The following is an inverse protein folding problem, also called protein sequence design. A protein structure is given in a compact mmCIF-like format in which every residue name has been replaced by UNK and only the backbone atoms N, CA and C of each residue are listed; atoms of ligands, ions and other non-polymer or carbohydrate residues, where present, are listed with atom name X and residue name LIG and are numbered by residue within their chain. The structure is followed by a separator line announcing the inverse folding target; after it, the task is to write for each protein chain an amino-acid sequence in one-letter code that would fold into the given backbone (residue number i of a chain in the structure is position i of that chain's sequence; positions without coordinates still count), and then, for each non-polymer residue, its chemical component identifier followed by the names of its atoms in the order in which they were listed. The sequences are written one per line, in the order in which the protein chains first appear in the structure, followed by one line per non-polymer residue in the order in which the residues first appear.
data_IF_567500725086
#
_entry.id   IF_567500725086
#
_cell.length_a   1.000
_cell.length_b   1.000
_cell.length_c   1.000
_cell.angle_alpha   90.00
_cell.angle_beta   90.00
_cell.angle_gamma   90.00
#
_symmetry.space_group_name_H-M   'P 1'
#
loop_
_entity.id
_entity.type
_entity.pdbx_description
1 polymer ?
#
# COMPACT_ATOMS: atom_id res chain seq x y z
N UNK A 1 -8.31 2.71 -15.34
CA UNK A 1 -7.71 1.62 -16.02
C UNK A 1 -6.51 1.39 -16.30
N UNK A 2 -6.25 2.05 -16.87
CA UNK A 2 -4.61 2.07 -18.16
C UNK A 2 -3.49 2.60 -16.87
N UNK A 3 -3.45 3.47 -15.79
CA UNK A 3 -3.01 3.94 -14.82
C UNK A 3 -2.48 2.40 -13.61
N UNK A 4 -3.55 1.88 -13.34
CA UNK A 4 -3.31 0.32 -12.31
C UNK A 4 -3.02 -1.01 -12.99
N UNK A 5 -2.78 -0.60 -14.47
CA UNK A 5 -2.47 -1.60 -15.45
C UNK A 5 -0.97 -1.52 -15.53
N UNK A 6 -0.61 -0.05 -16.20
CA UNK A 6 0.70 0.14 -16.17
C UNK A 6 1.71 -0.37 -14.86
N UNK A 7 1.07 -0.10 -13.81
CA UNK A 7 1.67 -0.13 -12.49
C UNK A 7 2.05 -1.75 -12.47
N UNK A 8 0.75 -2.52 -12.32
CA UNK A 8 0.88 -4.17 -12.14
C UNK A 8 1.40 -4.72 -12.95
N UNK A 9 1.76 -3.99 -14.14
CA UNK A 9 2.93 -4.46 -15.22
C UNK A 9 4.38 -4.75 -14.66
N UNK A 10 4.68 -3.84 -14.38
CA UNK A 10 5.84 -3.22 -13.81
C UNK A 10 6.17 -3.98 -12.19
N UNK A 11 4.97 -3.91 -11.53
CA UNK A 11 5.00 -4.79 -10.01
C UNK A 11 5.24 -6.30 -10.77
N UNK A 12 4.78 -7.22 -11.72
CA UNK A 12 4.59 -8.25 -12.29
C UNK A 12 6.14 -8.38 -12.43
N UNK A 13 6.84 -7.82 -13.58
CA UNK A 13 8.28 -7.95 -14.09
C UNK A 13 9.25 -8.14 -13.23
N UNK A 14 9.35 -7.28 -11.97
CA UNK A 14 10.13 -7.27 -10.97
C UNK A 14 9.97 -8.37 -10.52
N UNK A 15 8.74 -9.00 -10.14
CA UNK A 15 8.47 -9.60 -9.38
C UNK A 15 9.03 -11.71 -10.20
N UNK A 16 9.29 -11.17 -11.55
CA UNK A 16 9.09 -12.39 -12.15
C UNK A 16 10.60 -12.37 -13.17
N UNK A 17 11.45 -10.92 -12.84
CA UNK A 17 12.85 -10.93 -13.63
C UNK A 17 13.47 -11.95 -12.71
N UNK A 18 14.15 -12.67 -13.68
CA UNK A 18 15.21 -14.14 -12.53
C UNK A 18 16.33 -13.26 -12.03
N UNK A 19 16.94 -12.04 -12.50
CA UNK A 19 17.98 -11.78 -11.91
C UNK A 19 17.88 -11.26 -10.96
N UNK A 20 16.57 -10.77 -10.24
CA UNK A 20 16.06 -10.33 -9.51
C UNK A 20 15.63 -11.30 -8.21
N UNK A 21 15.87 -13.06 -8.32
CA UNK A 21 14.99 -13.39 -7.35
C UNK A 21 16.07 -14.70 -6.52
N UNK A 22 17.57 -13.91 -6.98
CA UNK A 22 18.31 -14.21 -5.94
C UNK A 22 18.02 -13.22 -4.30
N UNK A 23 18.69 -14.48 -3.20
CA UNK A 23 17.94 -13.79 -2.26
C UNK A 23 19.00 -12.33 -1.77
N UNK A 24 19.93 -12.56 -2.23
CA UNK A 24 21.27 -11.38 -2.09
C UNK A 24 20.35 -9.84 -2.65
N UNK A 25 19.50 -10.44 -3.83
CA UNK A 25 19.43 -8.74 -4.21
C UNK A 25 17.86 -8.62 -3.42
N UNK A 26 17.30 -9.35 -2.71
CA UNK A 26 15.86 -8.94 -2.39
C UNK A 26 15.83 -7.61 -1.57
N UNK A 27 16.71 -6.74 -0.76
CA UNK A 27 16.86 -5.50 -0.79
C UNK A 27 16.30 -4.68 -1.41
N UNK A 28 17.47 -4.47 -2.95
CA UNK A 28 17.28 -4.18 -4.25
C UNK A 28 15.83 -4.40 -5.02
N UNK A 29 15.22 -5.36 -5.31
CA UNK A 29 14.30 -6.03 -5.55
C UNK A 29 12.79 -5.01 -4.75
N UNK A 30 12.95 -5.35 -3.05
CA UNK A 30 11.77 -4.20 -2.52
C UNK A 30 12.21 -3.15 -2.80
N UNK A 31 13.22 -2.01 -3.03
CA UNK A 31 13.53 -0.99 -3.25
C UNK A 31 12.76 -0.40 -4.60
N UNK A 32 12.94 -1.32 -5.66
CA UNK A 32 12.02 -1.27 -7.14
C UNK A 32 10.67 -1.19 -7.01
N UNK A 33 10.31 -2.59 -5.79
CA UNK A 33 8.67 -2.40 -5.68
C UNK A 33 7.79 -0.70 -4.50
N UNK A 34 8.75 -0.75 -4.05
CA UNK A 34 8.95 0.72 -3.33
C UNK A 34 8.63 2.00 -3.97
N UNK A 35 9.48 1.90 -4.87
CA UNK A 35 9.56 3.10 -5.94
C UNK A 35 8.45 3.50 -6.62
N UNK A 36 8.07 2.11 -7.56
CA UNK A 36 6.50 1.70 -8.30
C UNK A 36 5.37 2.73 -6.92
N UNK A 37 5.38 1.75 -6.19
CA UNK A 37 3.94 2.01 -4.76
C UNK A 37 4.36 3.36 -4.85
N UNK A 38 5.55 4.19 -4.54
CA UNK A 38 5.56 5.60 -4.10
C UNK A 38 5.17 6.35 -5.49
N UNK A 39 5.61 6.02 -6.55
CA UNK A 39 5.04 6.55 -8.04
C UNK A 39 3.32 6.54 -8.05
N UNK A 40 2.94 5.83 -7.58
CA UNK A 40 1.32 5.47 -7.41
C UNK A 40 -0.05 5.65 -6.63
N UNK A 41 1.06 5.52 -5.12
CA UNK A 41 -0.34 5.88 -4.36
C UNK A 41 -0.16 7.18 -3.87
N UNK A 42 -0.97 7.91 -3.36
CA UNK A 42 -1.25 9.72 -2.36
C UNK A 42 -1.32 9.07 -1.14
N UNK A 43 0.14 8.29 -0.71
CA UNK A 43 0.17 8.04 1.26
C UNK A 43 -0.26 9.73 1.93
N UNK A 44 -0.95 10.75 1.05
CA UNK A 44 -1.27 12.26 2.18
C UNK A 44 -2.24 11.55 2.32
N UNK A 45 -2.83 11.15 1.18
CA UNK A 45 -4.71 11.11 1.05
C UNK A 45 -5.05 10.27 1.78
N UNK A 46 -4.23 9.05 1.92
CA UNK A 46 -4.38 7.47 2.67
C UNK A 46 -4.19 8.29 4.16
N UNK A 47 -3.19 9.03 4.66
CA UNK A 47 -3.11 9.35 6.13
C UNK A 47 -4.16 10.03 6.70
N UNK A 48 -5.03 10.97 5.60
CA UNK A 48 -5.51 12.00 5.73
C UNK A 48 -7.15 11.11 5.98
N UNK A 49 -7.36 9.94 5.22
CA UNK A 49 -8.32 9.34 5.32
C UNK A 49 -8.18 8.34 6.64
N UNK A 50 -7.41 7.61 7.33
CA UNK A 50 -7.04 6.82 8.59
C UNK A 50 -7.04 7.69 9.51
N UNK A 51 -6.59 8.95 9.75
CA UNK A 51 -6.71 9.82 10.60
C UNK A 51 -7.79 10.44 10.68
N UNK A 52 -8.83 10.61 9.63
CA UNK A 52 -10.40 11.27 9.86
C UNK A 52 -10.53 12.45 10.35
N UNK A 53 -10.71 12.73 11.77
CA UNK A 53 -10.88 14.36 12.24
C UNK A 53 -9.68 14.48 12.93
N UNK A 54 -9.20 13.40 13.47
CA UNK A 54 -7.71 13.54 14.14
C UNK A 54 -6.53 14.29 12.76
N UNK A 55 -6.98 14.14 11.82
CA UNK A 55 -5.75 14.75 10.78
C UNK A 55 -5.63 16.64 11.02
N UNK A 56 -7.16 16.94 11.06
CA UNK A 56 -7.10 18.55 10.97
C UNK A 56 -6.43 19.06 12.06
N UNK A 57 -6.42 19.06 13.35
CA UNK A 57 -5.33 19.76 14.35
C UNK A 57 -3.97 19.42 13.65
N UNK A 58 -3.37 18.63 13.35
CA UNK A 58 -1.90 18.42 13.28
C UNK A 58 -1.33 19.47 12.89
N UNK A 59 0.03 19.97 13.05
CA UNK A 59 0.56 21.11 12.02
C UNK A 59 1.23 19.82 10.99
N UNK A 60 1.30 20.92 10.07
CA UNK A 60 1.94 20.22 8.89
C UNK A 60 3.19 19.63 8.85
N UNK A 61 4.25 19.12 9.70
CA UNK A 61 5.26 18.75 10.56
C UNK A 61 4.87 17.56 10.77
N UNK A 62 3.63 17.33 11.72
CA UNK A 62 3.16 16.19 12.26
C UNK A 62 2.67 15.60 11.55
N UNK A 63 1.48 16.14 9.88
CA UNK A 63 1.34 15.58 9.03
C UNK A 63 2.24 14.61 8.15
N UNK A 64 3.25 15.64 7.54
CA UNK A 64 5.10 14.89 7.09
C UNK A 64 5.20 13.41 8.01
N UNK A 65 5.65 13.95 8.82
CA UNK A 65 5.75 12.34 10.01
C UNK A 65 4.85 11.57 9.95
N UNK A 66 3.56 11.94 10.04
CA UNK A 66 3.06 10.21 10.33
C UNK A 66 2.64 9.61 8.67
N UNK A 67 2.93 10.65 7.72
CA UNK A 67 2.85 10.02 6.38
C UNK A 67 3.80 9.37 6.20
N UNK A 68 5.22 9.48 6.25
CA UNK A 68 6.59 8.57 6.08
C UNK A 68 6.47 7.69 7.22
N UNK A 69 6.16 7.86 8.56
CA UNK A 69 5.62 6.28 9.18
C UNK A 69 5.00 5.72 8.87
N UNK A 70 3.67 6.13 8.13
CA UNK A 70 3.01 5.59 7.59
C UNK A 70 2.96 4.75 6.71
N UNK A 71 3.69 5.07 5.84
CA UNK A 71 3.90 4.18 4.30
C UNK A 71 4.99 3.14 4.29
N UNK A 72 6.07 3.68 5.64
CA UNK A 72 6.91 2.44 5.92
C UNK A 72 6.17 1.63 6.70
N UNK A 73 5.18 1.96 7.89
CA UNK A 73 4.41 0.82 8.39
C UNK A 73 3.52 -0.13 7.33
N UNK A 74 3.19 0.33 5.96
CA UNK A 74 2.39 -0.41 4.80
C UNK A 74 3.84 -1.18 4.27
N UNK A 75 4.72 -0.88 4.08
CA UNK A 75 5.81 -1.60 3.40
C UNK A 75 5.96 -2.39 3.98
N UNK A 76 6.38 -2.66 5.15
CA UNK A 76 6.91 -3.93 6.33
C UNK A 76 5.79 -4.49 5.93
N UNK A 77 4.92 -4.17 6.47
CA UNK A 77 3.45 -5.06 6.18
C UNK A 77 3.19 -5.76 5.35
N UNK A 78 3.19 -5.20 3.83
CA UNK A 78 2.82 -5.77 2.84
C UNK A 78 4.10 -6.57 1.74
N UNK A 79 5.56 -5.66 1.83
CA UNK A 79 6.62 -6.71 1.06
C UNK A 79 6.51 -7.70 1.20
N UNK A 80 6.78 -8.66 2.09
CA UNK A 80 6.83 -10.10 2.54
C UNK A 80 5.50 -10.72 1.64
N UNK A 81 4.57 -10.20 1.80
CA UNK A 81 3.18 -11.09 0.92
C UNK A 81 3.53 -10.94 -0.52
N UNK A 82 4.21 -9.45 -0.92
CA UNK A 82 3.84 -8.99 -2.25
C UNK A 82 5.19 -9.95 -3.15
N UNK A 83 6.18 -10.23 -2.36
CA UNK A 83 6.92 -10.95 -2.27
C UNK A 83 6.93 -12.75 -2.91
N UNK A 84 5.86 -13.09 -1.99
CA UNK A 84 5.78 -14.75 -1.65
C UNK A 84 4.91 -14.87 -3.36
N UNK A 85 4.58 -13.87 -3.78
CA UNK A 85 3.93 -14.23 -5.23
C UNK A 85 5.22 -14.22 -6.73
N UNK A 86 6.39 -13.76 -6.14
CA UNK A 86 7.49 -14.07 -6.89
C UNK A 86 7.58 -15.56 -7.48
N UNK A 87 7.62 -15.84 -8.30
CA UNK A 87 8.30 -16.71 -9.18
C UNK A 87 6.99 -17.85 -9.49
N UNK A 88 5.65 -17.81 -9.41
CA UNK A 88 4.84 -18.05 -9.54
C UNK A 88 4.10 -17.35 -10.45
N UNK A 89 3.19 -18.16 -11.69
CA UNK A 89 2.64 -17.78 -12.83
C UNK A 89 1.42 -17.05 -12.32
N UNK A 90 1.18 -16.17 -12.67
CA UNK A 90 0.21 -15.16 -12.25
C UNK A 90 -0.55 -14.24 -13.40
N UNK A 91 -1.67 -14.26 -13.26
CA UNK A 91 -2.21 -13.49 -14.45
C UNK A 91 -3.19 -12.19 -13.74
N UNK A 92 -3.24 -11.00 -14.06
CA UNK A 92 -4.28 -9.98 -13.69
C UNK A 92 -5.25 -10.22 -14.51
N UNK A 93 -6.62 -10.38 -14.40
CA UNK A 93 -7.99 -10.16 -14.66
C UNK A 93 -8.70 -8.76 -14.09
N UNK A 94 -9.13 -7.37 -15.35
CA UNK A 94 -9.42 -6.28 -15.11
C UNK A 94 -10.46 -6.25 -15.48
N UNK A 95 -11.44 -6.55 -14.22
CA UNK A 95 -12.83 -6.21 -14.68
C UNK A 95 -13.46 -5.42 -15.22
N UNK A 96 -13.84 -4.30 -14.36
CA UNK A 96 -14.32 -2.85 -14.38
C UNK A 96 -13.43 -1.63 -13.53
N UNK A 97 -14.00 -0.47 -14.58
CA UNK A 97 -13.74 0.30 -14.15
C UNK A 97 -15.11 1.68 -14.19
N UNK A 98 -15.16 2.12 -12.59
CA UNK A 98 -15.84 3.36 -12.44
C UNK A 98 -14.93 4.58 -12.48
N UNK A 99 -16.17 5.63 -13.20
CA UNK A 99 -15.24 6.84 -12.77
C UNK A 99 -16.23 8.05 -12.26
N UNK A 100 -15.91 8.86 -11.57
CA UNK A 100 -17.10 9.95 -11.02
C UNK A 100 -16.19 11.10 -10.78
N UNK A 101 -16.20 12.08 -11.68
CA UNK A 101 -15.60 13.33 -11.32
C UNK A 101 -14.26 13.01 -10.95
N UNK A 102 -13.24 13.13 -10.44
CA UNK A 102 -11.95 12.90 -9.85
C UNK A 102 -12.06 11.68 -9.13
N UNK A 103 -12.59 10.84 -9.28
CA UNK A 103 -12.66 9.83 -8.30
C UNK A 103 -13.13 8.51 -9.24
N UNK A 104 -11.92 7.48 -8.94
CA UNK A 104 -12.35 6.08 -9.81
C UNK A 104 -11.85 4.74 -8.77
N UNK A 105 -12.41 3.91 -9.28
CA UNK A 105 -12.66 2.38 -9.06
C UNK A 105 -12.36 1.28 -10.08
N UNK A 106 -10.96 1.09 -10.09
CA UNK A 106 -10.69 -0.13 -10.67
C UNK A 106 -10.86 -1.39 -10.18
N UNK A 107 -11.80 -2.34 -10.56
CA UNK A 107 -11.61 -4.19 -9.94
C UNK A 107 -10.89 -4.93 -10.80
N UNK A 108 -10.26 -5.00 -10.08
CA UNK A 108 -8.76 -6.25 -10.78
C UNK A 108 -9.03 -7.76 -10.04
N UNK A 109 -8.65 -8.53 -10.33
CA UNK A 109 -8.44 -9.66 -9.67
C UNK A 109 -6.52 -10.76 -9.93
N UNK A 110 -6.44 -10.96 -8.90
CA UNK A 110 -4.90 -11.68 -9.10
C UNK A 110 -5.07 -12.91 -9.27
N UNK A 111 -5.05 -13.68 -10.33
CA UNK A 111 -4.82 -14.93 -10.21
C UNK A 111 -3.65 -15.87 -10.67
N UNK A 112 -4.10 -17.03 -9.99
CA UNK A 112 -3.02 -18.19 -9.99
C UNK A 112 -3.46 -19.01 -9.86
N UNK A 113 -2.24 -20.05 -9.76
CA UNK A 113 -2.62 -21.96 -9.78
C UNK A 113 -4.08 -22.32 -8.94
N UNK A 114 -3.74 -22.16 -7.82
CA UNK A 114 -4.16 -22.14 -7.22
C UNK A 114 -5.67 -21.45 -6.13
N UNK A 115 -5.56 -20.08 -6.32
CA UNK A 115 -6.61 -19.00 -6.40
C UNK A 115 -6.85 -17.71 -6.62
N UNK A 116 -7.59 -17.21 -6.72
CA UNK A 116 -8.04 -16.11 -6.86
C UNK A 116 -8.50 -15.02 -6.05
N UNK A 117 -7.55 -13.85 -5.80
CA UNK A 117 -7.84 -13.18 -4.88
C UNK A 117 -8.54 -11.99 -5.60
N UNK A 118 -9.53 -10.90 -5.41
CA UNK A 118 -9.61 -9.80 -6.02
C UNK A 118 -9.40 -8.60 -5.18
N UNK A 119 -8.64 -7.75 -5.85
CA UNK A 119 -8.11 -6.59 -5.35
C UNK A 119 -8.77 -5.42 -6.24
N UNK A 120 -9.35 -4.23 -5.43
CA UNK A 120 -9.94 -2.95 -6.23
C UNK A 120 -8.87 -1.96 -5.38
N UNK A 121 -8.88 -0.89 -6.68
CA UNK A 121 -7.89 0.06 -6.46
C UNK A 121 -9.23 0.94 -6.67
N UNK A 122 -9.04 2.10 -5.33
CA UNK A 122 -9.65 3.38 -5.30
C UNK A 122 -8.82 4.34 -5.96
N UNK A 123 -8.87 4.95 -6.64
CA UNK A 123 -7.72 6.70 -7.13
C UNK A 123 -8.87 7.79 -7.17
N UNK A 124 -7.85 9.07 -6.97
CA UNK A 124 -8.20 10.30 -6.76
C UNK A 124 -7.53 10.65 -8.30
N UNK A 125 -8.00 11.74 -9.01
CA UNK A 125 -7.42 12.57 -9.70
C UNK A 125 -6.74 13.83 -8.82
N UNK A 126 -5.55 14.22 -9.65
CA UNK A 126 -4.48 15.43 -9.02
C UNK A 126 -3.92 15.60 -9.92
N UNK A 127 -3.62 16.32 -10.44
CA UNK A 127 -2.74 17.54 -11.46
C UNK A 127 -2.64 16.49 -12.70
N UNK A 128 -3.53 16.12 -13.35
CA UNK A 128 -3.80 15.07 -14.66
C UNK A 128 -2.80 13.83 -14.70
N UNK A 129 -3.02 13.47 -12.64
CA UNK A 129 -2.64 12.59 -12.40
C UNK A 129 -3.38 11.22 -11.62
N UNK A 130 -3.86 9.93 -11.64
CA UNK A 130 -4.30 9.22 -11.53
C UNK A 130 -3.70 8.80 -10.27
N UNK A 131 -3.94 8.61 -8.62
CA UNK A 131 -3.69 8.34 -7.45
C UNK A 131 -3.76 7.21 -6.88
N UNK A 132 -3.66 6.01 -6.10
CA UNK A 132 -4.12 5.46 -5.55
C UNK A 132 -4.33 5.86 -3.95
N UNK A 133 -5.17 5.69 -3.53
CA UNK A 133 -5.91 6.35 -1.89
C UNK A 133 -5.97 5.26 -1.22
N UNK A 134 -6.39 4.03 -1.81
CA UNK A 134 -6.84 2.92 -1.44
C UNK A 134 -6.96 1.29 -1.76
N UNK A 135 -6.78 0.83 -1.00
CA UNK A 135 -6.79 -0.92 -2.24
C UNK A 135 -7.68 -1.86 -0.94
N UNK A 136 -8.54 -2.16 -2.07
CA UNK A 136 -9.58 -3.16 -1.36
C UNK A 136 -8.94 -5.02 -1.56
N UNK A 137 -8.72 -5.42 -0.60
CA UNK A 137 -8.06 -7.04 -0.76
C UNK A 137 -9.03 -7.90 -0.46
N UNK A 138 -9.15 -8.44 -0.93
CA UNK A 138 -10.51 -9.16 -0.92
C UNK A 138 -12.03 -9.13 -0.12
N UNK A 139 -12.47 -7.54 -0.44
CA UNK A 139 -13.63 -7.28 0.17
C UNK A 139 -12.82 -6.30 1.37
N UNK A 140 -11.73 -6.34 1.77
CA UNK A 140 -11.31 -5.14 2.93
C UNK A 140 -10.96 -3.97 3.00
N UNK A 141 -11.07 -3.13 2.96
CA UNK A 141 -10.17 -1.68 2.41
C UNK A 141 -9.60 -1.58 3.31
N UNK A 142 -7.63 -1.40 3.01
CA UNK A 142 -6.62 -1.40 3.55
C UNK A 142 -7.21 0.17 4.61
N UNK A 143 -7.54 1.50 4.38
CA UNK A 143 -7.87 2.59 4.73
C UNK A 143 -8.81 2.50 5.85
N UNK A 144 -9.92 2.02 5.57
CA UNK A 144 -11.41 1.53 6.61
C UNK A 144 -10.60 0.62 7.69
N UNK A 145 -9.72 -0.47 7.63
CA UNK A 145 -9.22 -1.08 8.31
C UNK A 145 -8.29 -0.74 9.69
N UNK A 146 -7.15 0.02 9.11
CA UNK A 146 -6.67 1.23 9.70
C UNK A 146 -7.08 1.92 10.38
N UNK A 147 -8.03 2.70 9.71
CA UNK A 147 -8.81 4.24 10.80
C UNK A 147 -9.43 3.14 11.53
N UNK A 148 -10.41 2.04 11.47
CA UNK A 148 -10.65 1.66 12.80
C UNK A 148 -9.61 1.61 13.98
N UNK A 149 -8.45 1.16 13.66
CA UNK A 149 -7.68 0.52 14.69
C UNK A 149 -7.22 1.59 15.12
N UNK A 150 -6.22 2.96 14.01
CA UNK A 150 -5.82 3.90 14.38
C UNK A 150 -7.05 4.85 15.33
N UNK A 151 -7.93 5.15 15.40
CA UNK A 151 -9.00 6.13 15.88
C UNK A 151 -8.63 4.94 17.12
N UNK A 152 -8.66 4.01 17.71
CA UNK A 152 -8.92 3.39 18.33
C UNK A 152 -7.78 3.82 20.41
N UNK A 153 -6.14 3.68 19.08
CA UNK A 153 -5.29 3.92 19.89
C UNK A 153 -5.53 5.21 20.09
N UNK A 154 -5.63 5.83 19.59
CA UNK A 154 -5.53 8.04 19.14
C UNK A 154 -6.61 8.08 20.59
N UNK A 155 -7.84 7.36 20.70
CA UNK A 155 -9.18 7.91 21.70
C UNK A 155 -8.51 7.06 23.21
N UNK A 156 -7.67 5.96 22.94
CA UNK A 156 -7.22 5.63 24.68
C UNK A 156 -6.25 6.57 24.84
N UNK A 157 -5.23 7.26 23.75
CA UNK A 157 -4.17 7.79 23.78
C UNK A 157 -3.84 9.21 23.32
N UNK A 158 -2.83 8.78 21.93
CA UNK A 158 -2.42 10.35 21.52
C UNK A 158 -1.78 9.57 20.56
N UNK A 159 -2.39 10.50 19.22
CA UNK A 159 -1.15 10.87 18.03
C UNK A 159 0.12 10.11 17.82
N UNK A 160 1.10 11.06 18.83
CA UNK A 160 1.79 10.33 18.96
C UNK A 160 2.29 9.33 19.87
N UNK A 161 0.99 9.01 20.06
CA UNK A 161 1.84 7.45 20.69
C UNK A 161 1.37 6.09 19.54
N UNK A 162 0.26 6.83 18.65
CA UNK A 162 -0.20 5.58 17.43
C UNK A 162 1.71 5.82 16.44
N UNK A 163 2.18 7.51 16.77
CA UNK A 163 3.42 7.40 15.83
C UNK A 163 4.48 5.80 16.14
N UNK A 164 4.56 6.14 17.35
CA UNK A 164 5.62 5.48 17.88
C UNK A 164 5.06 3.85 17.85
N UNK A 165 4.21 3.64 18.32
CA UNK A 165 3.40 1.97 18.01
C UNK A 165 3.68 1.81 16.57
N UNK A 166 3.50 2.64 15.34
CA UNK A 166 4.00 2.47 13.91
C UNK A 166 5.29 2.10 13.58
N UNK A 167 5.95 3.02 14.33
CA UNK A 167 7.93 2.99 14.30
C UNK A 167 7.94 1.57 14.76
N UNK A 168 7.94 0.93 16.02
CA UNK A 168 7.96 0.07 16.59
C UNK A 168 8.03 -1.22 16.09
N UNK A 169 6.45 -1.15 15.53
CA UNK A 169 6.30 -2.70 14.59
C UNK A 169 7.27 -2.26 13.08
N UNK A 170 7.67 -1.04 12.50
CA UNK A 170 8.54 -1.59 11.49
C UNK A 170 10.24 -1.76 12.68
N UNK A 171 10.32 -1.47 13.07
CA UNK A 171 11.38 -2.15 13.81
C UNK A 171 11.85 -3.84 13.94
N UNK A 172 10.31 -4.11 14.69
CA UNK A 172 10.25 -5.20 14.66
C UNK A 172 10.11 -6.31 13.80
N UNK A 173 9.76 -6.25 13.01
CA UNK A 173 10.06 -7.09 11.13
C UNK A 173 11.46 -6.70 11.04
N UNK A 174 11.84 -5.73 10.93
CA UNK A 174 13.71 -6.03 10.30
C UNK A 174 14.47 -6.76 11.28
N UNK A 175 14.13 -7.10 12.71
CA UNK A 175 14.54 -8.02 13.62
C UNK A 175 14.05 -9.32 13.57
N UNK A 176 13.48 -9.46 13.22
CA UNK A 176 12.94 -10.78 12.59
C UNK A 176 13.25 -11.85 11.40
N UNK A 177 13.71 -10.67 11.09
CA UNK A 177 14.52 -11.43 9.56
C UNK A 177 15.91 -11.88 9.44
N UNK A 178 16.52 -11.18 10.41
CA UNK A 178 17.77 -11.78 11.04
C UNK A 178 18.05 -13.11 11.69
N UNK A 179 17.12 -13.57 12.14
CA UNK A 179 17.29 -14.85 13.31
C UNK A 179 17.05 -15.89 12.46
#
# INVERSE_FOLDING_TARGET
MEAVRETLTQVLRILDDPSLKNPAKQAQRRRMLEEIAAGRFDYAEMSKRVLGSYWKPLTETQRKEFVEVYKGFLSDRYAGKIEDYSGRKQEVGYLTERIEGSYAEVRTELRSDKTTLPMDYRLLMRDDRWSAYDIIIDGVSLVSNYRSQFQKIIRESSVEELVNKLRERSVSSDTKKKS
#
